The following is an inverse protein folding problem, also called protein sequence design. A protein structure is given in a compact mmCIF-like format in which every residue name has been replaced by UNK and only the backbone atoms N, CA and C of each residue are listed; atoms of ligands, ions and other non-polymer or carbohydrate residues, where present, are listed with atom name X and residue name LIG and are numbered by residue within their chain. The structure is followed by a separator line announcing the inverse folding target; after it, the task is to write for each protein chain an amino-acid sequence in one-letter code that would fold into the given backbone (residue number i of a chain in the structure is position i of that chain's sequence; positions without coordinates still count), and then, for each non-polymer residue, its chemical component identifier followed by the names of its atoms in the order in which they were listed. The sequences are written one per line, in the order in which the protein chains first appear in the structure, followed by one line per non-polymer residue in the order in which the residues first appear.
data_IF_974008733973
#
_entry.id   IF_974008733973
#
_cell.length_a   1.000
_cell.length_b   1.000
_cell.length_c   1.000
_cell.angle_alpha   90.00
_cell.angle_beta   90.00
_cell.angle_gamma   90.00
#
_symmetry.space_group_name_H-M   'P 1'
#
loop_
_entity.id
_entity.type
_entity.pdbx_description
1 polymer ?
#
# COMPACT_ATOMS: atom_id res chain seq x y z
N UNK A 1 -20.63 -26.01 -10.62
CA UNK A 1 -19.91 -26.34 -9.49
C UNK A 1 -19.04 -24.73 -9.61
N UNK A 2 -19.75 -23.37 -9.10
CA UNK A 2 -19.01 -22.59 -9.24
C UNK A 2 -18.07 -22.40 -8.39
N UNK A 3 -16.51 -22.76 -8.46
CA UNK A 3 -15.17 -22.13 -7.65
C UNK A 3 -15.10 -20.77 -7.99
N UNK A 4 -15.92 -19.52 -7.29
CA UNK A 4 -15.50 -18.59 -6.84
C UNK A 4 -15.54 -18.35 -6.18
N UNK A 5 -14.37 -17.92 -5.11
CA UNK A 5 -14.04 -17.93 -3.63
C UNK A 5 -12.69 -18.16 -2.72
N UNK A 6 -11.80 -18.84 -3.53
CA UNK A 6 -10.41 -18.93 -3.16
C UNK A 6 -9.55 -17.90 -3.54
N UNK A 7 -9.50 -17.77 -4.74
CA UNK A 7 -8.21 -16.83 -5.37
C UNK A 7 -8.41 -15.50 -5.31
N UNK A 8 -9.83 -14.72 -5.40
CA UNK A 8 -9.61 -13.97 -4.96
C UNK A 8 -9.54 -12.95 -3.47
N UNK A 9 -9.74 -14.06 -2.44
CA UNK A 9 -9.38 -13.95 -0.79
C UNK A 9 -7.92 -13.79 -0.73
N UNK A 10 -7.34 -14.93 -1.63
CA UNK A 10 -5.45 -14.60 -0.93
C UNK A 10 -4.79 -14.02 -2.26
N UNK A 11 -5.08 -13.38 -3.19
CA UNK A 11 -4.83 -12.15 -3.80
C UNK A 11 -5.49 -11.02 -3.03
N UNK A 12 -5.88 -10.65 -2.25
CA UNK A 12 -6.00 -9.25 -1.74
C UNK A 12 -5.35 -9.56 -0.09
N UNK A 13 -4.99 -10.45 0.23
CA UNK A 13 -4.01 -10.46 1.60
C UNK A 13 -2.82 -10.28 1.13
N UNK A 14 -2.39 -10.83 0.02
CA UNK A 14 -0.96 -10.69 -0.28
C UNK A 14 -0.90 -8.98 -1.00
N UNK A 15 -1.72 -8.60 -1.32
CA UNK A 15 -1.58 -7.21 -2.05
C UNK A 15 -1.74 -6.26 -0.87
N UNK A 16 -2.43 -6.37 0.27
CA UNK A 16 -2.64 -5.35 1.62
C UNK A 16 -1.27 -6.40 2.52
N UNK A 17 -0.56 -7.05 2.13
CA UNK A 17 0.50 -7.25 3.29
C UNK A 17 2.28 -6.41 2.38
N UNK A 18 2.00 -6.48 0.71
CA UNK A 18 2.86 -5.87 0.43
C UNK A 18 2.75 -4.49 0.71
N UNK A 19 1.53 -3.65 0.58
CA UNK A 19 1.57 -2.54 1.14
C UNK A 19 1.80 -1.99 2.57
N UNK A 20 1.51 -2.75 3.33
CA UNK A 20 1.66 -2.71 5.03
C UNK A 20 3.71 -2.85 4.97
N UNK A 21 4.56 -3.90 4.33
CA UNK A 21 5.71 -3.78 4.19
C UNK A 21 6.47 -2.38 3.34
N UNK A 22 5.20 -1.71 2.61
CA UNK A 22 5.74 -0.24 1.97
C UNK A 22 5.37 0.51 2.94
N UNK A 23 4.44 0.88 4.06
CA UNK A 23 4.04 1.57 5.62
C UNK A 23 5.21 1.51 6.16
N UNK A 24 6.13 0.06 6.52
CA UNK A 24 7.25 -0.37 7.46
C UNK A 24 8.60 0.45 6.93
N UNK A 25 8.31 0.69 5.27
CA UNK A 25 9.87 0.73 5.36
C UNK A 25 9.80 2.63 5.44
N UNK A 26 10.49 3.21 6.54
CA UNK A 26 11.10 4.48 6.95
C UNK A 26 11.72 5.07 6.12
N UNK A 27 12.24 4.94 4.68
CA UNK A 27 13.41 5.15 3.86
C UNK A 27 12.09 6.59 3.42
N UNK A 28 10.54 5.90 2.80
CA UNK A 28 10.25 7.12 2.91
C UNK A 28 9.27 8.36 3.08
N UNK A 29 9.44 7.98 4.44
CA UNK A 29 9.40 8.93 5.30
C UNK A 29 8.33 8.92 6.39
N UNK A 30 7.85 9.48 7.02
CA UNK A 30 6.93 8.84 8.64
C UNK A 30 5.83 8.06 7.95
N UNK A 31 5.84 6.83 8.37
CA UNK A 31 4.59 5.72 8.28
C UNK A 31 3.26 6.81 9.19
N UNK A 32 3.32 7.48 9.58
CA UNK A 32 2.20 8.19 10.69
C UNK A 32 1.47 9.84 10.47
N UNK A 33 0.39 9.64 10.24
CA UNK A 33 -0.20 11.17 9.53
C UNK A 33 0.05 11.38 8.33
N UNK A 34 0.37 10.79 7.39
CA UNK A 34 0.33 10.87 5.83
C UNK A 34 -0.60 9.55 5.22
N UNK A 35 -1.22 9.88 4.47
CA UNK A 35 -1.41 8.77 3.28
C UNK A 35 -0.67 7.90 2.71
N UNK A 36 -1.22 7.08 2.20
CA UNK A 36 0.42 5.75 1.74
C UNK A 36 0.86 6.19 0.38
N UNK A 37 -0.32 6.87 -0.69
CA UNK A 37 -0.05 7.31 -1.67
C UNK A 37 0.77 8.97 -1.19
N UNK A 38 0.76 9.45 -0.70
CA UNK A 38 1.85 10.42 -0.38
C UNK A 38 2.97 10.31 -0.05
N UNK A 39 3.03 9.22 0.42
CA UNK A 39 4.93 8.27 1.12
C UNK A 39 5.20 8.22 0.04
N UNK A 40 4.24 7.85 -0.79
CA UNK A 40 4.83 7.23 -2.19
C UNK A 40 5.12 8.42 -3.63
N UNK A 41 4.53 9.30 -3.53
CA UNK A 41 4.84 10.56 -3.97
C UNK A 41 6.13 11.35 -3.19
N UNK A 42 6.13 11.43 -2.53
CA UNK A 42 7.09 11.67 -1.72
C UNK A 42 8.70 10.98 -1.99
N UNK A 43 8.84 9.27 -1.65
CA UNK A 43 10.00 8.41 -2.26
C UNK A 43 10.41 9.03 -3.71
N UNK A 44 9.31 9.45 -4.58
CA UNK A 44 9.69 9.36 -6.13
C UNK A 44 10.51 10.70 -5.68
N UNK A 45 9.41 11.50 -5.17
CA UNK A 45 10.39 13.38 -5.06
C UNK A 45 11.65 13.38 -4.54
N UNK A 46 12.05 12.51 -3.58
CA UNK A 46 13.20 12.18 -3.41
C UNK A 46 14.68 11.17 -3.98
N UNK A 47 13.79 10.55 -5.19
CA UNK A 47 14.92 10.37 -5.78
C UNK A 47 14.87 9.07 -5.73
N UNK A 48 14.09 7.87 -4.95
CA UNK A 48 13.76 7.19 -4.67
C UNK A 48 13.04 5.74 -5.48
N UNK A 49 13.59 4.53 -5.32
CA UNK A 49 12.57 3.60 -6.63
C UNK A 49 11.48 3.13 -5.67
N UNK A 50 10.73 3.49 -5.23
CA UNK A 50 9.55 2.51 -4.90
C UNK A 50 8.65 1.50 -5.57
N UNK A 51 8.87 0.63 -5.35
CA UNK A 51 8.39 -0.60 -5.91
C UNK A 51 6.97 -0.19 -7.13
N UNK A 52 7.33 -0.16 -8.39
CA UNK A 52 6.26 -0.14 -9.23
C UNK A 52 4.52 -1.51 -8.59
N UNK A 53 5.11 -2.52 -8.13
CA UNK A 53 3.66 -3.32 -7.73
C UNK A 53 2.83 -2.00 -6.62
N UNK A 54 4.04 -1.63 -5.93
CA UNK A 54 2.75 -0.35 -4.81
C UNK A 54 2.02 0.47 -5.89
N UNK A 55 2.41 1.17 -6.49
CA UNK A 55 1.81 2.32 -7.54
C UNK A 55 0.75 1.65 -8.11
N UNK A 56 0.60 0.44 -8.87
CA UNK A 56 -0.06 -0.21 -9.42
C UNK A 56 -1.47 -0.58 -7.98
N UNK A 57 -1.08 -1.36 -6.91
CA UNK A 57 -1.86 -1.21 -5.68
C UNK A 57 -2.45 -0.16 -5.69
N UNK A 58 -2.24 0.89 -5.30
CA UNK A 58 -2.40 2.44 -4.86
C UNK A 58 -3.06 2.90 -6.33
N UNK A 59 -3.38 2.31 -7.40
CA UNK A 59 -4.08 3.40 -8.15
C UNK A 59 -5.04 2.20 -8.45
N UNK A 60 -5.57 0.90 -7.90
CA UNK A 60 -6.42 -0.34 -8.20
C UNK A 60 -7.10 -0.83 -7.19
N UNK A 61 -6.42 -0.45 -5.93
CA UNK A 61 -7.29 -0.40 -4.49
C UNK A 61 -8.13 0.81 -4.12
N UNK A 62 -9.27 0.22 -3.60
CA UNK A 62 -10.45 1.19 -3.19
C UNK A 62 -10.17 1.57 -1.71
N UNK A 63 -9.36 0.63 -0.92
CA UNK A 63 -8.64 1.21 0.27
C UNK A 63 -7.45 2.10 0.37
N UNK A 64 -8.01 2.81 0.13
CA UNK A 64 -7.18 4.12 0.24
C UNK A 64 -6.66 4.63 1.27
N UNK A 65 -7.18 3.77 2.72
CA UNK A 65 -6.82 4.43 4.18
C UNK A 65 -5.16 3.74 4.16
N UNK A 66 -4.12 4.29 4.59
CA UNK A 66 -3.16 4.07 5.41
C UNK A 66 -4.01 2.93 6.98
N UNK A 67 -3.53 1.78 7.57
CA UNK A 67 -4.37 0.85 8.74
C UNK A 67 -3.98 1.75 9.59
N UNK A 68 -3.22 2.97 9.59
CA UNK A 68 -2.83 3.97 11.02
C UNK A 68 -3.90 5.04 10.43
N UNK A 69 -5.07 5.19 9.82
CA UNK A 69 -5.48 6.66 9.42
C UNK A 69 -6.47 6.51 11.15
N UNK A 70 -5.75 6.45 12.05
CA UNK A 70 -6.46 6.54 13.25
C UNK A 70 -5.59 7.51 14.31
N UNK A 71 -5.05 9.05 13.74
CA UNK A 71 -4.40 9.36 14.99
C UNK A 71 -5.49 9.35 16.17
N UNK A 72 -5.23 9.98 17.22
CA UNK A 72 -6.01 9.96 18.75
C UNK A 72 -6.63 11.05 18.58
#
# INVERSE_FOLDING_TARGET
GIEIGARDCEKFDSDEKLLRQFDLDTTYGPCLGIARRERYERALFLGLDPSGQVKTLLEHSTSSKCLWEGGL
#
